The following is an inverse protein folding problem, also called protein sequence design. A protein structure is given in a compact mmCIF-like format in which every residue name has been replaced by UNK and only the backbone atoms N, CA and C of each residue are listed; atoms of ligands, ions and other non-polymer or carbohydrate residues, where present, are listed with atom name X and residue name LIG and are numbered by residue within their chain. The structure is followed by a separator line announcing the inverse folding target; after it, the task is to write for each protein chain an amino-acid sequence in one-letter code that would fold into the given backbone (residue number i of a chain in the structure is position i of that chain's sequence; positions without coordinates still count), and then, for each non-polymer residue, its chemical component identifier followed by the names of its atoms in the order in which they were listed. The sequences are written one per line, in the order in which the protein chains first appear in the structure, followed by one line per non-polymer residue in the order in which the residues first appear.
data_IF_712631068114
#
_entry.id   IF_712631068114
#
_cell.length_a   1.000
_cell.length_b   1.000
_cell.length_c   1.000
_cell.angle_alpha   90.00
_cell.angle_beta   90.00
_cell.angle_gamma   90.00
#
_symmetry.space_group_name_H-M   'P 1'
#
loop_
_entity.id
_entity.type
_entity.pdbx_description
1 polymer ?
#
# COMPACT_ATOMS: atom_id res chain seq x y z
N UNK A 1 -0.80 6.72 12.08
CA UNK A 1 -2.01 5.90 12.70
C UNK A 1 -2.26 4.56 13.31
N UNK A 2 -2.34 4.56 14.39
CA UNK A 2 -2.88 2.71 15.11
C UNK A 2 -3.73 1.82 14.67
N UNK A 3 -2.89 1.27 13.94
CA UNK A 3 -3.80 0.24 12.46
C UNK A 3 -4.80 -0.59 13.82
N UNK A 4 -6.12 -0.90 13.02
CA UNK A 4 -6.84 -2.00 13.97
C UNK A 4 -6.44 -3.32 14.31
N UNK A 5 -6.57 -3.80 15.58
CA UNK A 5 -6.85 -4.46 16.56
C UNK A 5 -6.92 -6.25 15.84
N UNK A 6 -6.95 -6.00 14.77
CA UNK A 6 -7.61 -7.34 14.11
C UNK A 6 -6.90 -8.70 13.67
N UNK A 7 -6.61 -9.85 13.70
CA UNK A 7 -5.88 -10.83 12.94
C UNK A 7 -5.39 -11.26 11.86
N UNK A 8 -6.01 -9.94 11.08
CA UNK A 8 -5.82 -9.94 9.60
C UNK A 8 -4.79 -8.72 9.14
N UNK A 9 -4.09 -8.36 9.79
CA UNK A 9 -3.25 -7.14 9.70
C UNK A 9 -2.18 -8.07 9.25
N UNK A 10 -1.31 -8.87 9.66
CA UNK A 10 -0.47 -9.96 8.77
C UNK A 10 -0.79 -10.08 7.46
N UNK A 11 -1.89 -9.73 6.94
CA UNK A 11 -2.11 -10.20 6.03
C UNK A 11 -1.90 -8.72 4.74
N UNK A 12 -1.73 -7.58 5.14
CA UNK A 12 -1.51 -6.44 4.28
C UNK A 12 -0.41 -6.15 4.68
N UNK A 13 0.10 -6.00 2.99
CA UNK A 13 1.67 -5.45 2.74
C UNK A 13 1.25 -4.09 2.39
N UNK A 14 2.58 -3.57 2.14
CA UNK A 14 2.90 -1.96 2.40
C UNK A 14 3.82 -1.99 1.37
N UNK A 15 3.28 -1.49 -0.01
CA UNK A 15 4.41 -0.78 -0.78
C UNK A 15 4.59 0.65 -1.04
N UNK A 16 5.36 1.73 -0.51
CA UNK A 16 5.77 2.58 -1.10
C UNK A 16 6.90 2.97 -2.62
N UNK A 17 6.02 3.45 -3.70
CA UNK A 17 7.19 3.51 -4.80
C UNK A 17 7.67 5.01 -4.76
N UNK A 18 8.71 5.11 -5.00
CA UNK A 18 9.77 6.53 -4.89
C UNK A 18 10.09 6.54 -6.14
N UNK A 19 9.84 7.43 -6.45
CA UNK A 19 9.97 7.80 -8.15
C UNK A 19 11.50 8.56 -8.00
N UNK A 20 11.92 9.32 -6.69
CA UNK A 20 13.59 9.77 -6.80
C UNK A 20 13.94 8.73 -5.13
N UNK A 21 15.70 8.77 -5.15
CA UNK A 21 15.44 8.12 -3.78
C UNK A 21 15.51 9.08 -2.26
N UNK A 22 15.56 8.36 -1.76
CA UNK A 22 15.19 9.07 -0.41
C UNK A 22 16.52 8.67 0.31
N UNK A 23 16.52 9.47 1.43
CA UNK A 23 17.94 9.77 2.03
C UNK A 23 17.75 8.54 3.23
N UNK A 24 18.69 7.41 3.72
CA UNK A 24 18.91 6.50 4.26
C UNK A 24 18.21 6.74 5.38
N UNK A 25 18.58 7.62 6.19
CA UNK A 25 18.00 8.03 7.23
C UNK A 25 16.42 8.06 7.21
N UNK A 26 15.61 8.64 6.34
CA UNK A 26 14.30 8.60 6.45
C UNK A 26 13.98 7.39 6.16
N UNK A 27 14.56 6.84 5.16
CA UNK A 27 13.62 5.44 5.42
C UNK A 27 13.75 4.77 6.07
N UNK A 28 14.37 4.60 6.72
CA UNK A 28 15.20 3.62 8.11
C UNK A 28 13.89 4.27 9.16
N UNK A 29 13.46 5.51 9.60
CA UNK A 29 12.62 5.80 10.28
C UNK A 29 11.27 5.49 9.53
N UNK A 30 11.06 5.64 8.57
CA UNK A 30 9.63 5.02 8.11
C UNK A 30 9.29 3.72 8.33
N UNK A 31 10.17 3.15 7.98
CA UNK A 31 10.35 1.72 7.96
C UNK A 31 10.04 1.35 10.00
N UNK A 32 10.79 2.18 10.59
CA UNK A 32 10.19 1.85 12.17
C UNK A 32 8.61 2.70 12.90
N UNK A 33 8.15 3.55 11.82
CA UNK A 33 7.21 3.95 11.95
C UNK A 33 6.07 2.83 11.65
N UNK A 34 6.30 2.26 10.26
CA UNK A 34 5.10 1.51 9.59
C UNK A 34 6.09 0.04 9.38
N UNK A 35 5.94 -0.86 10.50
CA UNK A 35 5.98 -2.04 10.67
C UNK A 35 5.47 -3.13 9.32
N UNK A 36 6.77 -3.26 8.00
CA UNK A 36 5.87 -4.28 6.79
C UNK A 36 5.79 -3.55 5.77
N UNK A 37 6.16 -2.23 5.67
CA UNK A 37 6.55 -1.05 4.75
C UNK A 37 8.08 -1.71 4.13
N UNK A 38 7.48 -1.75 2.88
CA UNK A 38 8.50 -1.87 1.60
C UNK A 38 8.25 -0.70 0.86
N UNK A 39 10.01 -0.35 0.69
CA UNK A 39 9.83 0.54 -0.19
C UNK A 39 10.48 0.17 -1.71
N UNK A 40 10.44 0.82 -2.39
CA UNK A 40 10.73 0.66 -3.86
C UNK A 40 10.65 1.69 -4.96
N UNK A 41 11.72 1.10 -6.21
CA UNK A 41 12.03 2.19 -6.86
C UNK A 41 11.15 1.87 -8.30
N UNK A 42 10.07 2.07 -9.30
CA UNK A 42 9.56 2.02 -10.32
C UNK A 42 10.63 1.35 -11.75
N UNK A 43 11.60 1.82 -11.48
CA UNK A 43 12.85 1.65 -12.78
C UNK A 43 13.57 0.12 -12.23
N UNK A 44 13.04 -0.72 -10.84
CA UNK A 44 13.45 -2.00 -10.32
C UNK A 44 12.00 -2.61 -10.40
N UNK A 45 10.45 -2.36 -11.11
CA UNK A 45 9.60 -2.64 -11.06
C UNK A 45 9.33 -3.28 -12.33
N UNK A 46 9.61 -2.99 -13.33
CA UNK A 46 9.54 -3.03 -14.66
C UNK A 46 8.54 -2.37 -15.11
N UNK A 47 7.93 -2.17 -16.45
CA UNK A 47 7.45 -0.77 -16.76
C UNK A 47 5.90 -1.61 -16.86
N UNK A 48 6.19 -3.00 -17.27
CA UNK A 48 4.60 -3.57 -17.53
C UNK A 48 3.89 -4.22 -15.81
N UNK A 49 4.85 -4.02 -14.98
CA UNK A 49 4.16 -4.29 -13.34
C UNK A 49 3.50 -2.89 -13.08
N UNK A 50 3.69 -1.91 -13.58
CA UNK A 50 3.50 -0.46 -13.26
C UNK A 50 2.32 0.06 -14.15
N UNK A 51 2.38 -0.88 -15.35
CA UNK A 51 0.83 -0.28 -16.17
C UNK A 51 -0.60 0.06 -15.60
N UNK A 52 -1.12 -0.68 -14.34
CA UNK A 52 -2.26 -0.48 -13.49
C UNK A 52 -1.98 0.83 -12.65
N UNK A 53 -0.76 1.49 -12.20
CA UNK A 53 -0.48 2.48 -11.52
C UNK A 53 -0.30 3.65 -11.81
N UNK A 54 -1.00 3.85 -12.83
CA UNK A 54 -0.16 5.32 -13.87
C UNK A 54 0.02 6.26 -13.18
N UNK A 55 -0.47 6.66 -12.31
CA UNK A 55 0.19 8.13 -11.65
C UNK A 55 0.81 8.10 -9.96
N UNK A 56 1.62 8.60 -9.98
CA UNK A 56 2.18 9.02 -8.63
C UNK A 56 1.56 9.95 -7.52
N UNK A 57 1.61 9.98 -6.63
CA UNK A 57 0.64 10.55 -5.91
C UNK A 57 -0.55 10.25 -5.51
N UNK A 58 -0.57 9.25 -5.59
CA UNK A 58 -1.71 7.76 -5.44
C UNK A 58 -1.66 6.46 -4.29
N UNK A 59 -2.66 6.35 -3.53
CA UNK A 59 -2.61 5.28 -2.56
C UNK A 59 -3.47 4.37 -3.52
N UNK A 60 -3.09 2.63 -3.64
CA UNK A 60 -3.74 1.85 -4.51
C UNK A 60 -3.78 0.66 -3.94
N UNK A 61 -5.09 0.18 -3.98
CA UNK A 61 -5.57 -1.24 -3.31
C UNK A 61 -5.67 -1.84 -3.52
N UNK A 62 -5.14 -3.23 -3.72
CA UNK A 62 -4.63 -4.26 -4.78
C UNK A 62 -5.66 -5.69 -3.68
N UNK A 63 -6.06 -6.57 -3.90
CA UNK A 63 -6.32 -7.96 -3.65
C UNK A 63 -5.76 -8.68 -3.65
N UNK A 64 -5.48 -9.96 -2.79
CA UNK A 64 -4.23 -11.03 -2.80
C UNK A 64 -4.53 -11.66 -3.87
N UNK A 65 -5.15 -11.50 -5.18
CA UNK A 65 -4.95 -11.99 -6.59
C UNK A 65 -4.25 -11.10 -7.51
N UNK A 66 -3.90 -10.23 -6.96
CA UNK A 66 -2.97 -9.09 -7.60
C UNK A 66 -3.84 -7.83 -8.75
N UNK A 67 -5.39 -8.11 -8.39
CA UNK A 67 -5.96 -7.08 -8.73
C UNK A 67 -6.45 -5.69 -8.37
N UNK A 68 -6.20 -4.66 -8.72
CA UNK A 68 -6.69 -3.49 -8.63
C UNK A 68 -7.63 -3.47 -7.91
N UNK A 69 -8.11 -2.92 -7.02
CA UNK A 69 -9.46 -2.61 -6.42
C UNK A 69 -10.07 -1.51 -6.15
N UNK A 70 -9.13 -0.69 -6.27
CA UNK A 70 -9.63 1.46 -5.52
C UNK A 70 -8.38 1.92 -5.76
N UNK A 71 -8.35 3.43 -5.79
CA UNK A 71 -7.67 4.25 -5.96
C UNK A 71 -7.84 5.07 -5.23
N UNK A 72 -6.97 6.19 -4.69
CA UNK A 72 -7.37 7.04 -3.57
C UNK A 72 -6.12 8.45 -3.95
N UNK A 73 -6.55 9.89 -4.11
CA UNK A 73 -5.81 10.85 -3.74
C UNK A 73 -5.17 10.57 -2.57
N UNK A 74 -3.64 11.28 -2.79
CA UNK A 74 -3.06 11.17 -0.94
C UNK A 74 -3.81 12.26 0.14
N UNK A 75 -5.16 13.20 -0.56
CA UNK A 75 -5.75 13.81 0.58
C UNK A 75 -7.10 12.96 1.05
N UNK A 76 -7.39 11.59 0.42
CA UNK A 76 -8.36 11.05 0.86
C UNK A 76 -8.59 10.99 2.47
N UNK A 77 -9.66 10.66 2.95
CA UNK A 77 -9.97 10.25 4.59
C UNK A 77 -9.60 8.99 4.81
N UNK A 78 -8.62 8.87 5.57
CA UNK A 78 -7.90 7.50 5.85
C UNK A 78 -9.69 7.00 6.57
N UNK A 79 -10.45 7.57 7.29
CA UNK A 79 -11.06 6.14 7.82
C UNK A 79 -11.63 5.87 6.73
N UNK A 80 -11.84 6.67 5.65
CA UNK A 80 -12.69 5.80 4.89
C UNK A 80 -11.76 4.46 4.28
N UNK A 81 -10.71 5.00 3.69
CA UNK A 81 -9.26 3.94 3.09
C UNK A 81 -9.89 2.45 4.01
N UNK A 82 -9.65 2.72 5.91
CA UNK A 82 -9.60 1.76 6.25
C UNK A 82 -10.34 0.40 6.34
N UNK A 83 -11.95 1.20 5.88
CA UNK A 83 -13.10 0.43 5.80
C UNK A 83 -13.23 -0.64 4.59
N UNK A 84 -12.96 0.60 3.79
CA UNK A 84 -12.46 -0.14 2.69
C UNK A 84 -11.67 -1.60 2.45
N UNK A 85 -10.56 -1.09 3.06
CA UNK A 85 -9.55 -2.41 3.58
C UNK A 85 -10.26 -3.45 4.36
N UNK A 86 -10.87 -3.16 5.09
CA UNK A 86 -11.35 -3.74 6.01
C UNK A 86 -12.22 -5.10 5.45
N UNK A 87 -13.19 -4.56 4.33
CA UNK A 87 -14.41 -4.98 3.36
C UNK A 87 -13.10 -5.71 2.70
N UNK A 88 -12.68 -5.55 1.95
CA UNK A 88 -11.74 -6.23 0.98
C UNK A 88 -11.22 -7.59 1.57
N UNK A 89 -10.77 -7.48 3.13
CA UNK A 89 -9.75 -8.71 3.73
C UNK A 89 -11.03 -9.30 4.24
N UNK A 90 -12.16 -8.93 4.52
CA UNK A 90 -13.20 -10.09 4.67
C UNK A 90 -13.61 -10.55 3.85
N UNK A 91 -13.51 -10.35 2.56
CA UNK A 91 -14.82 -10.83 1.35
C UNK A 91 -13.27 -11.94 0.82
N UNK A 92 -11.74 -11.27 1.04
CA UNK A 92 -10.72 -12.08 0.47
C UNK A 92 -10.12 -13.26 1.48
N UNK A 93 -11.21 -13.54 2.26
CA UNK A 93 -11.05 -14.88 2.99
C UNK A 93 -11.38 -16.28 2.49
N UNK A 94 -12.47 -15.87 1.34
CA UNK A 94 -13.18 -16.73 0.37
C UNK A 94 -12.17 -17.85 -0.41
N UNK A 95 -11.03 -16.92 -0.71
CA UNK A 95 -10.16 -17.33 -2.02
C UNK A 95 -9.06 -18.44 -1.20
#
# INVERSE_FOLDING_TARGET
MRLAQGKNIDRVQRLLLLAEPAAPDWVREAQGHYPGLLIARPAQAGAAALEPFPAAGRVYLIDPLGQLMMEYPLQADPKGMIKDLERLLRISYVG
#
